data_IF_079948230233
#
_entry.id   IF_079948230233
#
_cell.length_a   1.000
_cell.length_b   1.000
_cell.length_c   1.000
_cell.angle_alpha   90.00
_cell.angle_beta   90.00
_cell.angle_gamma   90.00
#
_symmetry.space_group_name_H-M   'P 1'
#
loop_
_entity.id
_entity.type
_entity.pdbx_description
1 polymer ?
#
# COMPACT_ATOMS: atom_id res chain seq x y z
N UNK A 1 4.95 7.02 -0.54
CA UNK A 1 6.31 7.09 -1.60
C UNK A 1 5.97 5.45 -2.21
N UNK A 2 6.08 5.33 -3.32
CA UNK A 2 6.22 4.53 -3.67
C UNK A 2 7.14 3.05 -4.15
N UNK A 3 7.06 2.34 -3.42
CA UNK A 3 8.50 0.89 -4.16
C UNK A 3 7.72 0.08 -4.87
N UNK A 4 8.61 -1.11 -5.13
CA UNK A 4 7.78 -2.04 -5.76
C UNK A 4 8.54 -3.35 -5.39
N UNK A 5 7.08 -4.05 -5.48
CA UNK A 5 7.03 -5.48 -4.97
C UNK A 5 6.83 -6.23 -6.22
N UNK A 6 7.18 -8.07 -5.94
CA UNK A 6 7.06 -9.05 -6.49
C UNK A 6 6.00 -9.84 -6.88
N UNK A 7 5.49 -9.68 -7.67
CA UNK A 7 4.06 -10.40 -7.91
C UNK A 7 4.34 -11.65 -8.85
N UNK A 8 4.65 -12.99 -8.43
CA UNK A 8 5.18 -14.25 -9.08
C UNK A 8 3.59 -14.81 -9.77
N UNK A 9 2.40 -14.50 -9.03
CA UNK A 9 0.95 -15.05 -9.14
C UNK A 9 0.25 -14.23 -9.72
N UNK A 10 0.13 -12.44 -9.83
CA UNK A 10 -0.64 -12.08 -10.54
C UNK A 10 0.00 -11.31 -12.31
N UNK A 11 1.22 -10.85 -11.67
CA UNK A 11 1.91 -9.95 -12.66
C UNK A 11 3.42 -10.48 -13.42
N UNK A 12 3.36 -11.81 -12.89
CA UNK A 12 4.95 -12.62 -13.22
C UNK A 12 4.44 -13.93 -12.98
N UNK A 13 5.66 -14.64 -13.07
CA UNK A 13 5.75 -16.04 -12.45
C UNK A 13 6.80 -16.49 -11.70
N UNK A 14 7.31 -17.92 -11.17
CA UNK A 14 7.82 -18.41 -10.52
C UNK A 14 9.62 -18.22 -11.04
N UNK A 15 10.48 -17.70 -11.07
CA UNK A 15 11.74 -17.29 -11.72
C UNK A 15 11.66 -16.28 -12.52
N UNK A 16 10.77 -15.29 -12.57
CA UNK A 16 10.55 -14.12 -13.42
C UNK A 16 9.66 -13.08 -13.27
N UNK A 17 9.63 -12.67 -11.86
CA UNK A 17 8.32 -11.84 -11.01
C UNK A 17 8.35 -10.47 -11.73
N UNK A 18 7.25 -10.37 -11.97
CA UNK A 18 6.52 -8.64 -12.38
C UNK A 18 6.79 -7.72 -11.04
N UNK A 19 6.62 -6.78 -11.30
CA UNK A 19 6.66 -5.45 -10.33
C UNK A 19 5.11 -4.89 -10.72
N UNK A 20 4.89 -4.61 -8.82
CA UNK A 20 3.78 -3.88 -8.62
C UNK A 20 4.13 -3.03 -7.44
N UNK A 21 3.21 -1.62 -7.18
CA UNK A 21 3.08 -0.83 -6.19
C UNK A 21 3.02 -0.96 -4.95
N UNK A 22 4.12 -0.46 -4.18
CA UNK A 22 3.43 -0.34 -2.73
C UNK A 22 4.29 0.35 -2.35
N UNK A 23 3.01 0.88 -1.08
CA UNK A 23 3.45 2.16 -0.51
C UNK A 23 4.53 2.19 0.46
N UNK A 24 5.58 2.71 0.99
CA UNK A 24 6.52 2.69 1.59
C UNK A 24 6.48 4.14 3.10
N UNK A 25 6.30 3.65 4.56
CA UNK A 25 6.11 4.70 5.60
C UNK A 25 6.81 5.67 4.90
N UNK A 26 7.21 7.04 5.68
CA UNK A 26 7.41 8.20 5.79
C UNK A 26 8.76 8.23 6.16
N UNK A 27 8.85 7.17 7.55
CA UNK A 27 9.72 7.66 8.43
C UNK A 27 10.80 6.23 7.73
N UNK A 28 10.62 5.13 7.09
CA UNK A 28 11.42 4.53 6.63
C UNK A 28 11.76 4.78 5.62
N UNK A 29 11.25 5.14 4.72
CA UNK A 29 11.95 5.91 3.37
C UNK A 29 12.70 7.43 3.33
N UNK A 30 13.18 7.48 5.04
CA UNK A 30 14.36 8.57 4.93
C UNK A 30 15.34 7.73 5.07
N UNK A 31 15.13 6.63 5.63
CA UNK A 31 16.44 6.09 5.93
C UNK A 31 17.17 5.39 4.26
N UNK A 32 16.35 5.15 3.67
CA UNK A 32 16.72 4.74 1.86
C UNK A 32 17.44 6.48 1.23
N UNK A 33 17.55 7.42 2.08
CA UNK A 33 18.13 8.79 0.94
C UNK A 33 18.30 8.90 -0.25
N UNK A 34 16.69 8.66 -0.80
CA UNK A 34 16.22 8.90 -2.01
C UNK A 34 16.25 10.44 -2.09
N UNK A 35 17.02 11.13 -2.77
CA UNK A 35 16.35 12.90 -2.59
C UNK A 35 15.62 12.75 -3.98
N UNK A 36 14.51 12.09 -4.62
CA UNK A 36 14.21 11.73 -5.82
C UNK A 36 12.76 12.31 -5.61
N UNK A 37 12.15 12.37 -4.43
CA UNK A 37 10.50 12.52 -4.34
C UNK A 37 10.55 14.04 -3.12
N UNK A 38 9.52 14.66 -3.77
CA UNK A 38 9.58 16.26 -3.41
C UNK A 38 8.67 16.48 -2.29
N UNK A 39 7.75 15.85 -2.19
CA UNK A 39 6.84 15.89 -1.05
C UNK A 39 6.06 14.77 -0.47
N UNK A 40 6.50 13.52 -0.81
CA UNK A 40 5.84 12.45 0.02
C UNK A 40 4.51 11.80 -0.08
N UNK A 41 3.59 12.56 -1.02
CA UNK A 41 2.27 12.81 -0.77
C UNK A 41 2.20 11.56 -1.55
N UNK A 42 0.48 10.61 -1.94
CA UNK A 42 0.40 9.39 -2.21
C UNK A 42 -1.17 9.59 -2.90
N UNK A 43 -1.45 10.17 -3.95
CA UNK A 43 -3.27 10.48 -4.23
C UNK A 43 -3.46 8.70 -4.74
N UNK A 44 -4.79 8.89 -3.98
CA UNK A 44 -5.46 7.71 -3.90
C UNK A 44 -6.84 7.52 -3.90
N UNK A 45 -7.41 6.64 -3.28
CA UNK A 45 -8.94 6.75 -3.34
C UNK A 45 -9.17 5.49 -2.33
N UNK A 46 -10.22 6.75 -1.47
CA UNK A 46 -10.73 5.97 -0.11
C UNK A 46 -12.29 5.17 -0.29
N UNK A 47 -11.88 4.30 -0.08
CA UNK A 47 -13.88 3.41 -0.28
C UNK A 47 -14.65 3.26 1.17
N UNK A 48 -15.31 3.62 1.07
CA UNK A 48 -16.45 3.43 2.29
C UNK A 48 -16.93 2.10 1.79
N UNK A 49 -17.25 1.37 2.87
CA UNK A 49 -17.83 0.34 3.23
C UNK A 49 -18.89 0.00 3.82
N UNK A 50 -20.32 -0.36 3.34
CA UNK A 50 -21.33 -0.48 4.81
C UNK A 50 -21.25 -1.06 5.22
N UNK A 51 -22.06 -1.03 6.42
CA UNK A 51 -21.48 -1.55 7.85
C UNK A 51 -22.30 -2.83 7.81
N UNK A 52 -22.88 -3.15 7.35
CA UNK A 52 -23.54 -4.52 7.11
C UNK A 52 -22.38 -5.58 6.47
N UNK A 53 -22.00 -5.03 5.57
CA UNK A 53 -20.81 -5.99 4.80
C UNK A 53 -19.60 -5.91 5.13
N UNK A 54 -18.94 -4.74 6.54
CA UNK A 54 -17.85 -4.93 7.06
C UNK A 54 -16.86 -6.05 6.73
N UNK A 55 -17.47 -6.85 7.60
CA UNK A 55 -16.56 -8.31 8.10
C UNK A 55 -16.49 -9.18 6.84
N UNK A 56 -17.64 -9.11 6.04
CA UNK A 56 -17.01 -9.76 5.28
C UNK A 56 -16.12 -9.14 4.13
N UNK A 57 -16.34 -7.93 3.93
CA UNK A 57 -15.19 -7.54 2.68
C UNK A 57 -13.73 -7.29 3.14
N UNK A 58 -13.90 -6.84 4.87
CA UNK A 58 -12.82 -6.86 5.53
C UNK A 58 -11.96 -8.64 5.35
N UNK A 59 -12.45 -9.57 5.23
CA UNK A 59 -12.19 -10.66 5.50
C UNK A 59 -11.25 -11.19 4.20
N UNK A 60 -12.55 -10.74 3.21
CA UNK A 60 -12.10 -10.81 1.79
C UNK A 60 -10.86 -10.26 1.09
N UNK A 61 -10.48 -9.08 1.84
CA UNK A 61 -9.22 -8.39 1.61
C UNK A 61 -8.15 -8.74 2.35
N UNK A 62 -8.31 -9.26 3.88
CA UNK A 62 -7.36 -9.59 4.57
C UNK A 62 -6.89 -11.01 3.40
N UNK A 63 -7.63 -11.91 3.02
CA UNK A 63 -7.37 -13.24 2.55
C UNK A 63 -6.32 -12.68 0.83
N UNK A 64 -6.91 -11.79 0.55
CA UNK A 64 -6.05 -11.54 -0.79
C UNK A 64 -5.12 -10.58 -0.61
N UNK A 65 -4.36 -9.89 0.46
CA UNK A 65 -3.51 -9.60 0.81
C UNK A 65 -2.23 -9.89 1.31
N UNK A 66 -2.85 -11.71 2.01
CA UNK A 66 -2.17 -12.66 2.41
C UNK A 66 -0.50 -12.66 2.43
N UNK A 67 0.06 -12.06 1.18
CA UNK A 67 1.68 -12.11 0.90
C UNK A 67 2.27 -11.26 1.29
N UNK A 68 2.04 -11.25 2.83
CA UNK A 68 2.95 -10.22 3.56
C UNK A 68 2.84 -8.90 3.80
N UNK A 69 1.53 -8.23 2.99
CA UNK A 69 0.97 -6.93 3.82
C UNK A 69 1.31 -6.94 4.97
N UNK A 70 0.73 -5.84 5.64
CA UNK A 70 0.63 -4.79 7.25
C UNK A 70 -1.03 -4.45 6.92
N UNK A 71 -2.36 -4.73 7.48
CA UNK A 71 -3.18 -3.97 7.64
C UNK A 71 -3.08 -2.47 8.76
N UNK A 72 -2.52 -1.39 7.73
CA UNK A 72 -1.75 0.09 8.94
C UNK A 72 -3.37 1.12 8.89
N UNK A 73 -3.71 1.47 9.88
CA UNK A 73 -4.63 2.58 10.37
C UNK A 73 -4.18 3.90 9.52
N UNK A 74 -4.39 4.53 8.65
CA UNK A 74 -4.22 6.25 7.90
C UNK A 74 -4.68 6.69 8.34
N UNK A 75 -4.88 8.02 8.39
CA UNK A 75 -5.41 9.48 7.77
C UNK A 75 -5.13 10.25 6.97
N UNK A 76 -6.68 9.68 5.95
CA UNK A 76 -6.38 10.24 4.13
C UNK A 76 -7.20 11.58 4.39
N UNK A 77 -6.56 12.74 3.96
CA UNK A 77 -6.88 13.89 3.07
C UNK A 77 -7.61 13.48 2.05
N UNK A 78 -8.98 14.01 1.78
CA UNK A 78 -9.94 14.03 1.05
C UNK A 78 -9.80 15.31 0.51
N UNK A 79 -9.61 15.17 -1.30
CA UNK A 79 -9.37 16.55 -1.93
C UNK A 79 -10.75 17.19 -2.26
N UNK A 80 -12.07 17.06 -1.96
CA UNK A 80 -13.19 17.34 -2.22
C UNK A 80 -14.05 16.41 -1.12
N UNK A 81 -14.82 17.53 -0.19
CA UNK A 81 -15.68 16.39 0.73
C UNK A 81 -16.05 17.84 2.12
N UNK A 82 -17.17 17.60 2.66
CA UNK A 82 -17.45 18.19 4.22
C UNK A 82 -16.59 17.44 4.89
N UNK A 83 -15.72 16.86 4.79
CA UNK A 83 -14.77 16.37 5.88
C UNK A 83 -13.71 16.09 5.10
N UNK A 84 -12.59 17.01 6.18
CA UNK A 84 -11.28 17.43 5.11
C UNK A 84 -10.17 15.95 5.32
N UNK A 85 -10.84 15.36 6.54
CA UNK A 85 -9.99 14.20 7.45
C UNK A 85 -10.57 12.89 7.26
N UNK A 86 -10.58 11.65 6.96
CA UNK A 86 -10.61 10.69 7.46
C UNK A 86 -9.24 9.71 7.99
N UNK A 87 -10.29 8.69 8.85
CA UNK A 87 -9.77 7.43 8.84
C UNK A 87 -10.12 6.47 8.25
N UNK A 88 -8.93 5.40 7.44
CA UNK A 88 -8.53 4.66 6.73
C UNK A 88 -7.96 3.72 7.28
N UNK A 89 -8.27 2.45 6.65
CA UNK A 89 -7.44 1.15 6.97
C UNK A 89 -6.52 1.21 5.43
N UNK A 90 -5.32 0.83 5.39
CA UNK A 90 -4.53 0.52 4.50
C UNK A 90 -3.34 -0.53 4.51
N UNK A 91 -3.42 -1.47 3.24
CA UNK A 91 -2.53 -2.59 3.02
C UNK A 91 -1.42 -2.41 2.08
N UNK A 92 -0.39 -2.33 3.32
CA UNK A 92 0.90 -1.89 2.59
C UNK A 92 1.62 -3.33 2.45
N UNK A 93 3.00 -3.22 1.69
CA UNK A 93 3.97 -4.42 2.03
C UNK A 93 5.34 -3.33 2.24
N UNK A 94 5.62 -3.88 3.88
CA UNK A 94 6.73 -3.17 4.13
C UNK A 94 8.04 -3.63 3.84
N UNK A 95 9.35 -2.96 3.27
CA UNK A 95 10.53 -3.45 2.75
C UNK A 95 11.06 -4.49 3.41
N UNK A 96 10.74 -4.68 4.98
CA UNK A 96 11.08 -6.43 5.52
C UNK A 96 10.49 -7.34 4.86
N UNK A 97 9.39 -6.94 3.73
CA UNK A 97 8.45 -8.58 3.04
C UNK A 97 9.98 -9.09 2.06
N UNK A 98 9.70 -10.43 1.80
CA UNK A 98 11.11 -10.78 1.43
C UNK A 98 10.53 -10.81 -0.43
N UNK A 99 9.25 -10.65 -0.34
CA UNK A 99 8.88 -10.31 -2.32
C UNK A 99 9.41 -8.68 -2.52
N UNK A 100 9.80 -7.43 -1.36
CA UNK A 100 10.57 -6.30 -1.86
C UNK A 100 11.67 -6.15 -2.81
N UNK A 101 10.88 -5.38 -4.16
CA UNK A 101 12.66 -5.50 -4.52
C UNK A 101 12.92 -4.39 -4.72
N UNK A 102 12.71 -3.27 -3.80
CA UNK A 102 13.63 -2.29 -3.88
C UNK A 102 13.44 -0.71 -4.71
N UNK A 103 14.13 0.08 -5.04
CA UNK A 103 13.84 0.86 -5.85
C UNK A 103 14.17 0.48 -7.21
N UNK A 104 13.86 0.79 -8.37
CA UNK A 104 14.02 0.97 -9.90
C UNK A 104 14.25 2.11 -10.36
N UNK A 105 15.26 2.61 -11.26
CA UNK A 105 15.23 3.60 -12.11
C UNK A 105 14.00 4.12 -13.13
#
# INVERSE_FOLDING_TARGET
MLGDFGSTDHRGVPGDSGRVVTLIPFEEWKTINDDTVSDGVTFGMAYQIALDDVDEIRAYLDYREKGGYVCEKVQCHLLDGEKEVVDCILYIATSANEEYLGFAP
#
